data_IF_085795289154
#
_entry.id   IF_085795289154
#
_cell.length_a   1.000
_cell.length_b   1.000
_cell.length_c   1.000
_cell.angle_alpha   90.00
_cell.angle_beta   90.00
_cell.angle_gamma   90.00
#
_symmetry.space_group_name_H-M   'P 1'
#
loop_
_entity.id
_entity.type
_entity.pdbx_description
1 polymer ?
#
# COMPACT_ATOMS: atom_id res chain seq x y z
N UNK A 1 -1.93 10.03 0.67
CA UNK A 1 -0.30 10.19 0.97
C UNK A 1 -0.64 10.74 1.91
N UNK A 2 -0.12 9.77 3.26
CA UNK A 2 0.68 10.07 4.85
C UNK A 2 1.81 10.68 4.98
N UNK A 3 1.96 11.86 5.18
CA UNK A 3 2.95 12.64 5.56
C UNK A 3 4.06 12.74 6.86
N UNK A 4 4.67 13.03 7.29
CA UNK A 4 5.01 13.04 8.84
C UNK A 4 6.19 12.18 8.91
N UNK A 5 7.25 13.09 10.20
CA UNK A 5 8.38 12.97 10.78
C UNK A 5 8.02 10.99 11.16
N UNK A 6 9.13 10.10 11.62
CA UNK A 6 9.70 8.82 12.46
C UNK A 6 8.87 8.83 13.00
N UNK A 7 7.53 7.98 13.41
CA UNK A 7 7.30 8.05 14.77
C UNK A 7 6.18 8.59 15.16
N UNK A 8 5.50 9.12 14.42
CA UNK A 8 4.66 10.45 14.25
C UNK A 8 3.27 9.56 14.34
N UNK A 9 2.68 8.38 13.99
CA UNK A 9 1.86 7.62 14.11
C UNK A 9 1.64 7.31 12.48
N UNK A 10 1.71 7.44 11.84
CA UNK A 10 1.71 6.68 10.33
C UNK A 10 1.29 5.46 10.07
N UNK A 11 2.06 4.60 10.43
CA UNK A 11 1.35 3.15 10.76
C UNK A 11 0.20 3.19 11.78
N UNK A 12 0.50 3.26 12.56
CA UNK A 12 -0.72 3.52 13.40
C UNK A 12 -1.78 3.58 12.89
N UNK A 13 -2.04 4.68 12.15
CA UNK A 13 -3.32 5.24 11.78
C UNK A 13 -3.67 4.64 10.73
N UNK A 14 -2.70 3.66 9.46
CA UNK A 14 -2.59 2.62 8.07
C UNK A 14 -3.62 1.49 9.57
N UNK A 15 -3.02 0.88 10.22
CA UNK A 15 -3.37 -0.15 10.83
C UNK A 15 -4.62 -0.03 11.36
N UNK A 16 -5.25 1.11 12.00
CA UNK A 16 -6.37 1.39 12.16
C UNK A 16 -7.47 1.62 11.08
N UNK A 17 -6.68 2.08 9.84
CA UNK A 17 -7.70 2.17 8.72
C UNK A 17 -8.32 0.99 8.46
N UNK A 18 -7.11 0.38 8.48
CA UNK A 18 -7.09 -1.26 8.05
C UNK A 18 -7.99 -2.30 9.07
N UNK A 19 -8.58 -1.64 10.22
CA UNK A 19 -8.99 -1.94 11.31
C UNK A 19 -8.29 -3.57 12.02
N UNK A 20 -7.14 -3.59 11.83
CA UNK A 20 -6.07 -4.27 12.65
C UNK A 20 -6.03 -4.07 14.02
N UNK A 21 -6.14 -2.58 14.00
CA UNK A 21 -6.39 -2.25 15.23
C UNK A 21 -7.31 -1.36 15.77
N UNK A 22 -7.96 -1.63 17.05
CA UNK A 22 -8.94 -0.47 17.91
C UNK A 22 -8.35 1.23 18.67
N UNK A 23 -9.62 2.30 17.89
CA UNK A 23 -9.16 3.03 18.36
C UNK A 23 -9.42 2.95 20.13
N UNK A 24 -8.90 3.92 21.04
CA UNK A 24 -9.22 3.99 22.09
C UNK A 24 -10.08 4.50 22.18
N UNK A 25 -10.55 6.24 21.44
CA UNK A 25 -11.77 6.51 21.56
C UNK A 25 -12.19 6.97 19.74
N UNK A 26 -13.41 7.36 20.23
CA UNK A 26 -13.70 8.02 18.54
C UNK A 26 -14.09 6.72 17.71
N UNK A 27 -14.56 6.68 16.47
CA UNK A 27 -14.74 5.88 15.48
C UNK A 27 -14.04 6.09 14.08
N UNK A 28 -13.55 4.98 13.53
CA UNK A 28 -13.36 4.97 12.15
C UNK A 28 -14.86 4.88 11.23
N UNK A 29 -14.79 5.79 10.14
CA UNK A 29 -16.46 5.53 9.40
C UNK A 29 -14.93 5.58 7.92
N UNK A 30 -16.31 4.54 6.97
CA UNK A 30 -15.69 4.85 5.54
C UNK A 30 -16.61 5.18 5.07
N UNK A 31 -16.55 5.74 3.78
CA UNK A 31 -17.43 6.30 3.20
C UNK A 31 -17.18 4.82 1.68
N UNK A 32 -17.09 4.35 1.87
CA UNK A 32 -17.06 3.32 0.81
C UNK A 32 -18.76 2.67 0.36
N UNK A 33 -19.07 2.12 1.50
CA UNK A 33 -20.32 1.60 1.50
C UNK A 33 -20.98 1.53 3.20
N UNK A 34 -21.47 1.97 3.35
CA UNK A 34 -22.65 2.13 4.89
C UNK A 34 -22.96 0.99 5.00
N UNK A 35 -23.57 -0.01 3.82
CA UNK A 35 -24.22 -1.15 4.07
C UNK A 35 -22.93 -2.66 4.56
N UNK A 36 -22.14 -2.03 4.38
CA UNK A 36 -21.30 -3.42 4.98
C UNK A 36 -20.78 -3.40 6.34
N UNK A 37 -21.72 -3.00 7.02
CA UNK A 37 -22.00 -2.81 8.64
C UNK A 37 -20.22 -2.86 9.32
N UNK A 38 -20.48 -2.21 10.38
CA UNK A 38 -19.56 -2.14 11.19
C UNK A 38 -18.93 -3.45 11.95
N UNK A 39 -19.20 -4.20 11.76
CA UNK A 39 -18.38 -5.60 12.02
C UNK A 39 -17.10 -5.76 11.71
N UNK A 40 -16.63 -5.59 12.89
CA UNK A 40 -15.03 -5.63 12.97
C UNK A 40 -14.76 -7.07 12.06
N UNK A 41 -13.78 -7.45 11.17
CA UNK A 41 -13.28 -8.67 11.05
C UNK A 41 -14.23 -9.44 10.23
N UNK A 42 -15.34 -8.70 9.44
CA UNK A 42 -15.87 -9.38 8.59
C UNK A 42 -15.52 -9.78 7.38
N UNK A 43 -15.18 -11.35 6.82
CA UNK A 43 -14.31 -11.68 5.72
C UNK A 43 -14.82 -10.36 4.38
N UNK A 44 -15.77 -10.03 4.41
CA UNK A 44 -16.22 -8.67 3.40
C UNK A 44 -15.85 -7.70 3.36
N UNK A 45 -15.35 -7.44 4.99
CA UNK A 45 -14.41 -6.40 4.88
C UNK A 45 -12.65 -6.76 4.74
N UNK A 46 -12.47 -7.63 5.08
CA UNK A 46 -10.38 -8.36 4.44
C UNK A 46 -10.97 -8.31 2.69
N UNK A 47 -12.21 -8.64 2.51
CA UNK A 47 -12.03 -9.00 0.87
C UNK A 47 -11.20 -7.54 0.23
N UNK A 48 -11.78 -6.29 0.80
CA UNK A 48 -12.29 -4.50 0.24
C UNK A 48 -10.83 -4.01 0.60
N UNK A 49 -10.13 -4.79 1.42
CA UNK A 49 -9.07 -3.76 2.08
C UNK A 49 -7.69 -4.51 1.86
N UNK A 50 -6.98 -4.17 0.76
CA UNK A 50 -5.66 -4.74 0.82
C UNK A 50 -4.73 -4.03 2.11
N UNK A 51 -3.73 -4.87 2.69
CA UNK A 51 -3.03 -4.17 3.40
C UNK A 51 -1.55 -4.53 2.95
N UNK A 52 -0.86 -3.56 2.76
CA UNK A 52 0.87 -4.19 2.38
C UNK A 52 1.78 -3.47 3.23
N UNK A 53 2.57 -4.69 4.37
CA UNK A 53 3.59 -4.12 5.29
C UNK A 53 4.46 -3.63 5.11
N UNK A 54 5.47 -3.10 6.03
CA UNK A 54 6.77 -2.17 5.89
C UNK A 54 7.76 -3.63 5.76
N UNK A 55 7.51 -4.75 5.98
CA UNK A 55 8.67 -5.92 5.90
C UNK A 55 7.66 -7.14 5.08
N UNK A 56 7.89 -7.56 3.95
CA UNK A 56 7.01 -8.29 2.82
C UNK A 56 6.96 -9.41 3.25
N UNK A 57 8.31 -10.01 4.14
CA UNK A 57 8.76 -11.53 4.46
C UNK A 57 7.40 -11.74 5.81
N UNK A 58 6.38 -10.83 6.23
CA UNK A 58 5.44 -11.09 7.08
C UNK A 58 4.38 -11.39 6.04
N UNK A 59 4.23 -11.51 5.32
CA UNK A 59 2.95 -11.20 3.77
C UNK A 59 2.68 -12.74 2.79
N UNK A 60 4.51 -13.03 2.96
CA UNK A 60 4.79 -14.20 1.93
C UNK A 60 4.74 -15.21 2.08
N UNK A 61 4.40 -16.30 1.92
CA UNK A 61 3.97 -17.67 2.69
C UNK A 61 3.68 -18.94 1.11
N UNK A 62 3.32 -18.51 0.34
CA UNK A 62 3.77 -19.44 -0.64
C UNK A 62 5.10 -20.41 -1.24
N UNK A 63 4.63 -21.36 -2.00
CA UNK A 63 6.13 -21.99 -2.68
C UNK A 63 6.38 -21.18 -3.51
N UNK A 64 5.67 -20.35 -4.47
CA UNK A 64 5.96 -19.84 -5.55
C UNK A 64 5.51 -18.46 -5.67
N UNK A 65 6.22 -17.25 -6.58
CA UNK A 65 5.25 -16.48 -7.02
C UNK A 65 4.33 -16.50 -7.58
N UNK A 66 3.96 -16.87 -8.61
CA UNK A 66 2.76 -17.59 -9.41
C UNK A 66 1.71 -17.89 -7.89
N UNK A 67 1.90 -18.62 -7.52
CA UNK A 67 0.74 -19.33 -5.94
C UNK A 67 0.28 -18.47 -5.23
N UNK A 68 1.53 -17.39 -4.56
CA UNK A 68 1.54 -16.31 -4.30
C UNK A 68 0.13 -15.37 -4.82
N UNK A 69 0.69 -15.18 -5.85
CA UNK A 69 0.08 -13.92 -6.43
C UNK A 69 -1.40 -14.14 -6.85
N UNK A 70 -1.34 -15.70 -7.14
CA UNK A 70 -2.59 -16.48 -7.35
C UNK A 70 -4.10 -16.72 -6.22
N UNK A 71 -3.49 -16.70 -5.44
CA UNK A 71 -3.83 -17.10 -3.84
C UNK A 71 -5.15 -16.08 -3.47
N UNK A 72 -4.76 -14.76 -4.05
CA UNK A 72 -6.05 -13.83 -3.94
C UNK A 72 -6.72 -13.16 -5.06
N UNK A 73 -6.62 -13.76 -6.40
CA UNK A 73 -6.89 -13.55 -7.94
C UNK A 73 -7.92 -14.37 -7.62
N UNK A 74 -8.74 -13.52 -8.99
CA UNK A 74 -9.88 -13.79 -9.34
C UNK A 74 -9.75 -15.23 -10.47
N UNK A 75 -8.57 -15.26 -10.99
CA UNK A 75 -8.32 -16.18 -12.05
C UNK A 75 -7.22 -16.38 -12.32
N UNK A 76 -6.42 -17.26 -12.81
CA UNK A 76 -5.10 -17.44 -13.05
C UNK A 76 -4.40 -16.37 -14.47
N UNK A 77 -5.18 -16.28 -14.93
CA UNK A 77 -5.36 -15.68 -16.44
C UNK A 77 -5.07 -13.89 -15.33
N UNK A 78 -5.50 -13.22 -14.76
CA UNK A 78 -5.68 -11.68 -13.90
C UNK A 78 -4.29 -12.20 -13.09
N UNK A 79 -4.04 -13.25 -11.85
CA UNK A 79 -2.62 -13.16 -11.40
C UNK A 79 -1.29 -13.31 -12.25
N UNK A 80 -1.50 -13.36 -13.77
CA UNK A 80 -0.42 -13.59 -14.99
C UNK A 80 -0.26 -12.03 -15.25
N UNK A 81 -1.92 -11.25 -15.52
CA UNK A 81 -1.70 -10.32 -15.92
C UNK A 81 -0.90 -9.30 -14.59
N UNK A 82 -1.61 -9.27 -13.50
CA UNK A 82 -0.83 -8.66 -11.98
C UNK A 82 0.54 -8.41 -11.95
N UNK A 83 1.31 -9.83 -12.27
CA UNK A 83 2.56 -10.11 -12.58
C UNK A 83 3.46 -9.16 -13.50
N UNK A 84 2.49 -9.16 -14.67
CA UNK A 84 3.41 -8.77 -15.97
C UNK A 84 3.76 -7.25 -15.32
N UNK A 85 2.29 -6.42 -14.94
CA UNK A 85 1.73 -5.45 -14.32
C UNK A 85 3.30 -4.83 -13.50
N UNK A 86 3.56 -5.67 -12.03
CA UNK A 86 4.66 -5.66 -11.33
C UNK A 86 5.76 -5.83 -11.62
N UNK A 87 6.10 -6.24 -13.03
CA UNK A 87 7.41 -6.81 -13.94
C UNK A 87 8.19 -7.88 -12.59
N UNK A 88 7.68 -8.95 -12.41
CA UNK A 88 8.03 -9.94 -11.39
C UNK A 88 7.31 -11.57 -12.43
N UNK A 89 6.91 -11.42 -13.71
CA UNK A 89 6.59 -12.77 -14.24
C UNK A 89 7.72 -13.40 -14.48
N UNK A 90 8.92 -13.36 -14.39
CA UNK A 90 9.92 -13.50 -14.45
C UNK A 90 10.55 -14.35 -14.09
N UNK A 91 9.95 -14.23 -12.43
CA UNK A 91 10.43 -14.74 -11.34
C UNK A 91 9.11 -15.80 -10.78
N UNK A 92 8.21 -16.09 -11.96
CA UNK A 92 6.92 -17.20 -11.81
C UNK A 92 7.44 -18.00 -10.79
N UNK A 93 8.16 -18.87 -10.95
CA UNK A 93 9.07 -20.51 -10.25
C UNK A 93 9.23 -20.10 -8.93
N UNK A 94 10.06 -19.22 -8.97
CA UNK A 94 10.70 -18.93 -7.99
C UNK A 94 9.99 -19.00 -6.23
N UNK A 95 10.83 -19.32 -5.02
CA UNK A 95 10.55 -19.61 -4.43
C UNK A 95 10.55 -17.77 -3.51
N UNK A 96 9.62 -17.18 -3.11
CA UNK A 96 9.14 -15.60 -2.53
C UNK A 96 10.36 -14.96 -1.75
N UNK A 97 10.91 -16.28 -0.77
CA UNK A 97 12.27 -15.93 -0.17
C UNK A 97 13.28 -15.77 -0.34
N UNK A 98 13.50 -16.29 -1.46
CA UNK A 98 14.70 -16.38 -2.26
C UNK A 98 15.46 -15.26 -3.05
N UNK A 99 13.52 -14.32 -3.15
CA UNK A 99 13.79 -12.70 -3.97
C UNK A 99 14.69 -11.67 -3.08
N UNK A 100 14.95 -10.81 -3.64
CA UNK A 100 16.31 -9.57 -3.49
C UNK A 100 14.58 -8.88 -2.47
N UNK A 101 15.04 -7.61 -1.40
CA UNK A 101 14.36 -6.93 -0.99
C UNK A 101 12.82 -6.27 -1.95
N UNK A 102 13.99 -5.44 -2.45
CA UNK A 102 12.56 -4.84 -3.86
C UNK A 102 11.83 -6.26 -4.17
N UNK A 103 12.42 -7.32 -4.74
CA UNK A 103 11.53 -8.40 -5.60
C UNK A 103 10.40 -8.52 -4.50
N UNK A 104 10.73 -9.74 -3.25
CA UNK A 104 9.68 -9.39 -2.16
C UNK A 104 8.67 -8.10 -2.45
N UNK A 105 9.33 -7.21 -2.01
CA UNK A 105 8.12 -5.89 -1.86
C UNK A 105 7.42 -5.94 -3.71
N UNK A 106 7.46 -6.28 -4.63
CA UNK A 106 6.85 -5.65 -6.12
C UNK A 106 5.61 -7.05 -5.66
N UNK A 107 6.52 -8.35 -5.32
CA UNK A 107 5.70 -9.24 -5.38
C UNK A 107 4.70 -9.54 -4.09
N UNK A 108 4.67 -9.25 -2.98
CA UNK A 108 3.84 -8.68 -1.80
C UNK A 108 2.93 -7.79 -2.14
N UNK A 109 3.32 -6.28 -2.88
CA UNK A 109 2.15 -5.55 -3.41
C UNK A 109 1.49 -6.09 -4.57
N UNK A 110 1.88 -6.90 -5.12
CA UNK A 110 0.77 -7.72 -6.66
C UNK A 110 0.44 -8.57 -5.72
N UNK A 111 0.68 -9.54 -4.81
CA UNK A 111 -0.49 -10.87 -4.61
C UNK A 111 -1.80 -10.05 -3.73
N UNK A 112 -1.46 -8.86 -3.28
CA UNK A 112 -2.51 -7.93 -2.44
C UNK A 112 -3.41 -7.22 -3.44
N UNK A 113 -2.77 -6.57 -4.30
CA UNK A 113 -3.96 -6.27 -5.58
C UNK A 113 -4.17 -7.06 -6.49
N UNK A 114 -4.00 -8.35 -6.65
CA UNK A 114 -4.26 -9.19 -7.00
C UNK A 114 -6.44 -9.56 -6.52
N UNK A 115 -6.26 -9.02 -5.49
CA UNK A 115 -7.83 -9.13 -4.88
C UNK A 115 -8.48 -8.27 -5.12
N UNK A 116 -8.13 -6.88 -6.03
CA UNK A 116 -8.65 -5.94 -6.17
C UNK A 116 -9.40 -5.21 -4.95
N UNK A 117 -8.69 -4.75 -4.32
CA UNK A 117 -9.10 -4.45 -2.99
C UNK A 117 -9.33 -3.07 -3.41
N UNK A 118 -10.58 -2.08 -2.63
CA UNK A 118 -11.26 -0.94 -3.03
C UNK A 118 -10.26 0.41 -2.51
N UNK A 119 -9.85 -0.52 -1.17
CA UNK A 119 -8.64 0.58 -0.61
C UNK A 119 -7.62 -0.28 -0.40
N UNK A 120 -6.05 0.24 -0.70
CA UNK A 120 -4.77 -0.46 -1.32
C UNK A 120 -4.06 0.46 0.33
N UNK A 121 -3.72 -0.29 1.13
CA UNK A 121 -3.04 0.43 2.16
C UNK A 121 -1.18 0.35 2.29
N UNK A 122 -0.79 1.07 1.87
CA UNK A 122 0.91 0.49 1.42
C UNK A 122 1.45 1.70 2.46
N UNK A 123 2.36 0.56 3.67
CA UNK A 123 3.32 1.36 4.14
C UNK A 123 5.28 0.68 3.60
N UNK A 124 5.46 1.80 3.71
CA UNK A 124 6.97 2.11 2.73
C UNK A 124 7.05 1.49 1.64
N UNK A 125 5.66 1.41 0.27
CA UNK A 125 6.02 0.67 -0.64
C UNK A 125 7.71 0.83 -1.42
N UNK A 126 8.36 1.58 -1.27
CA UNK A 126 9.83 1.87 -2.45
C UNK A 126 10.72 1.74 -1.56
N UNK A 127 10.34 0.82 -0.01
CA UNK A 127 11.89 0.71 -0.11
C UNK A 127 12.39 -0.82 -0.69
N UNK A 128 14.03 -0.10 -0.44
CA UNK A 128 14.21 -1.83 -1.56
C UNK A 128 14.24 -1.80 -2.75
N UNK A 129 13.79 -0.88 -3.40
CA UNK A 129 13.61 -0.79 -5.37
C UNK A 129 14.98 -0.03 -5.43
N UNK A 130 15.11 -0.72 -6.47
CA UNK A 130 16.33 -0.07 -7.30
C UNK A 130 15.56 0.97 -8.36
N UNK A 131 16.65 1.61 -9.36
CA UNK A 131 15.82 2.86 -10.18
C UNK A 131 14.67 2.29 -11.23
N UNK A 132 14.74 0.98 -11.56
CA UNK A 132 14.31 -0.14 -12.46
C UNK A 132 13.18 -0.31 -11.47
N UNK A 133 12.88 -0.73 -10.71
CA UNK A 133 11.79 -1.87 -9.97
C UNK A 133 11.28 -0.50 -9.30
N UNK A 134 11.65 1.02 -9.04
CA UNK A 134 10.85 2.16 -8.34
C UNK A 134 9.86 2.44 -9.74
N UNK A 135 10.62 2.95 -10.91
CA UNK A 135 9.63 3.09 -12.08
C UNK A 135 8.94 2.45 -12.31
N UNK A 136 8.81 0.83 -12.44
CA UNK A 136 7.70 -0.19 -12.38
C UNK A 136 6.74 -0.12 -11.52
N UNK A 137 7.31 -0.26 -9.86
CA UNK A 137 6.44 -0.03 -8.88
C UNK A 137 5.21 1.24 -9.35
N UNK A 138 5.73 2.33 -9.60
CA UNK A 138 5.08 3.89 -9.73
C UNK A 138 4.23 3.65 -11.07
N UNK A 139 4.37 2.68 -11.89
CA UNK A 139 3.54 2.66 -13.34
C UNK A 139 2.23 1.97 -12.98
N UNK A 140 2.87 0.44 -12.00
CA UNK A 140 1.91 -0.40 -11.66
C UNK A 140 0.90 0.49 -10.84
N UNK A 141 1.42 1.06 -9.87
CA UNK A 141 0.28 1.41 -8.82
C UNK A 141 -0.84 2.46 -9.69
N UNK A 142 -0.13 3.41 -10.30
CA UNK A 142 -0.86 4.61 -10.93
C UNK A 142 -2.03 3.30 -12.00
N UNK A 143 -1.59 2.41 -12.66
CA UNK A 143 -2.28 1.54 -13.86
C UNK A 143 -3.44 1.10 -12.89
N UNK A 144 -2.77 0.15 -11.79
CA UNK A 144 -4.12 -0.43 -10.65
C UNK A 144 -5.31 1.23 -10.33
N UNK A 145 -4.90 2.01 -10.19
CA UNK A 145 -5.48 3.25 -9.13
C UNK A 145 -6.56 3.42 -10.71
N UNK A 146 -6.20 3.46 -11.80
CA UNK A 146 -6.96 4.05 -13.02
C UNK A 146 -7.99 2.97 -13.75
N UNK A 147 -7.34 1.63 -13.38
CA UNK A 147 -8.15 0.79 -14.05
C UNK A 147 -9.19 0.00 -13.41
N UNK A 148 -8.83 0.24 -11.49
CA UNK A 148 -10.07 -0.42 -10.98
C UNK A 148 -11.09 0.68 -10.33
N UNK A 149 -10.35 1.97 -9.68
CA UNK A 149 -10.94 3.36 -9.29
C UNK A 149 -10.28 3.00 -7.75
N UNK A 150 -9.49 1.98 -7.18
CA UNK A 150 -9.17 1.56 -5.87
C UNK A 150 -8.21 2.84 -5.87
N UNK A 151 -8.89 3.27 -3.92
CA UNK A 151 -8.04 4.04 -3.68
C UNK A 151 -6.44 3.77 -2.81
N UNK A 152 -5.74 4.90 -3.03
CA UNK A 152 -4.73 4.06 -2.58
C UNK A 152 -3.93 5.13 -1.52
N UNK A 153 -3.76 4.65 -0.19
CA UNK A 153 -3.10 5.58 0.76
C UNK A 153 -1.82 4.65 1.18
N UNK A 154 -0.52 5.69 1.01
CA UNK A 154 0.94 5.48 0.72
C UNK A 154 1.15 6.30 2.23
N UNK A 155 1.81 5.57 2.88
CA UNK A 155 2.98 6.36 3.83
C UNK A 155 4.42 5.78 3.35
N UNK A 156 5.28 7.30 3.35
CA UNK A 156 6.54 7.27 2.77
C UNK A 156 7.46 8.27 3.12
N UNK A 157 8.72 8.21 3.12
CA UNK A 157 9.08 9.21 3.16
C UNK A 157 10.43 9.29 2.49
N UNK A 158 9.66 8.96 1.11
CA UNK A 158 10.59 8.87 -0.42
C UNK A 158 9.59 9.55 -0.84
N UNK A 159 10.48 11.29 -1.01
CA UNK A 159 9.61 12.18 -1.78
C UNK A 159 9.25 11.89 -3.13
N UNK A 160 10.15 11.26 -3.73
CA UNK A 160 9.99 10.78 -5.37
C UNK A 160 8.75 10.10 -5.02
N UNK A 161 8.37 9.51 -4.70
CA UNK A 161 7.55 8.47 -4.48
C UNK A 161 5.80 9.59 -4.20
N UNK A 162 6.10 10.03 -2.85
CA UNK A 162 5.42 11.01 -2.90
C UNK A 162 4.63 12.41 -4.08
N UNK A 163 5.82 12.62 -4.95
CA UNK A 163 5.45 13.33 -5.84
C UNK A 163 4.81 12.73 -6.93
N UNK A 164 4.88 12.08 -7.01
CA UNK A 164 4.85 10.73 -8.20
C UNK A 164 3.28 10.17 -7.98
N UNK A 165 2.79 10.19 -7.01
CA UNK A 165 1.43 9.25 -6.61
C UNK A 165 0.10 10.24 -5.76
N UNK A 166 0.83 11.04 -5.29
CA UNK A 166 0.42 12.16 -4.59
C UNK A 166 -0.87 13.02 -5.06
N UNK A 167 -2.30 12.17 -5.46
CA UNK A 167 -3.40 13.91 -5.25
C UNK A 167 -3.71 14.87 -4.27
N UNK A 168 -3.90 13.66 -3.13
CA UNK A 168 -4.22 14.40 -1.39
C UNK A 168 -3.12 13.23 -0.56
N UNK A 169 -2.81 14.80 0.33
CA UNK A 169 -1.88 14.30 1.41
C UNK A 169 -2.39 14.77 2.50
N UNK A 170 -2.29 14.16 3.85
CA UNK A 170 -2.17 14.20 5.36
C UNK A 170 -1.28 14.36 6.06
N UNK A 171 -1.15 15.74 6.13
CA UNK A 171 0.35 15.90 7.47
C UNK A 171 0.07 15.29 8.58
N UNK A 172 1.01 13.99 9.07
CA UNK A 172 0.64 13.84 10.59
C UNK A 172 2.34 14.35 11.33
N UNK A 173 2.06 15.69 12.60
CA UNK A 173 2.82 15.34 13.29
C UNK A 173 2.08 15.76 14.88
N UNK A 174 2.74 15.07 15.68
CA UNK A 174 2.80 14.77 17.21
C UNK A 174 1.24 14.16 17.34
N UNK A 175 1.33 12.77 16.68
CA UNK A 175 -0.11 12.03 16.40
C UNK A 175 -1.16 12.41 16.18
N UNK A 176 -1.16 13.62 15.66
CA UNK A 176 -2.53 14.41 14.67
C UNK A 176 -2.72 15.01 13.80
N UNK A 177 -3.64 14.90 12.95
CA UNK A 177 -3.65 15.48 11.63
C UNK A 177 -3.37 17.04 11.81
N UNK A 178 -2.12 17.38 11.62
CA UNK A 178 -2.27 19.04 11.31
C UNK A 178 -2.96 19.29 10.25
N UNK A 179 -2.74 19.33 9.34
CA UNK A 179 -3.46 19.49 7.47
C UNK A 179 -3.74 18.88 6.44
N UNK A 180 -4.74 18.85 5.70
CA UNK A 180 -4.83 18.03 4.72
C UNK A 180 -4.60 18.99 3.45
N UNK A 181 -4.20 18.35 2.30
CA UNK A 181 -4.36 19.35 1.07
C UNK A 181 -3.86 18.41 -0.19
N UNK A 182 -3.41 19.16 -1.06
CA UNK A 182 -2.68 17.87 -2.35
C UNK A 182 -1.57 18.13 -1.86
N UNK A 183 -0.52 17.70 -3.46
CA UNK A 183 0.64 17.64 -3.44
C UNK A 183 1.68 18.31 -3.02
N UNK A 184 0.87 20.05 -3.17
CA UNK A 184 1.88 21.56 -2.71
C UNK A 184 2.07 20.95 -1.02
N UNK A 185 1.67 20.28 0.05
CA UNK A 185 1.64 19.88 1.35
C UNK A 185 3.38 18.69 0.46
N UNK A 186 3.43 18.29 0.01
CA UNK A 186 4.95 17.50 0.11
C UNK A 186 6.09 18.52 0.33
N UNK A 187 5.76 19.96 -0.19
CA UNK A 187 7.27 20.91 -0.03
C UNK A 187 6.86 21.22 1.38
N UNK A 188 6.10 21.79 1.98
CA UNK A 188 5.76 21.68 3.18
C UNK A 188 5.87 20.88 4.30
N UNK A 189 5.98 19.91 4.41
CA UNK A 189 6.10 18.26 4.90
C UNK A 189 7.52 18.25 4.94
N UNK A 190 8.21 18.51 4.32
CA UNK A 190 9.95 18.21 3.99
C UNK A 190 10.65 19.44 3.96
N UNK A 191 9.90 20.65 3.79
CA UNK A 191 10.76 21.98 3.77
C UNK A 191 10.95 21.97 5.16
N UNK A 192 10.05 21.69 6.51
CA UNK A 192 10.27 22.32 7.79
C UNK A 192 11.52 21.62 8.22
N UNK A 193 11.81 20.08 8.17
CA UNK A 193 12.42 19.10 8.11
C UNK A 193 14.18 19.60 7.34
N UNK A 194 14.17 20.65 6.73
CA UNK A 194 15.20 21.09 6.19
C UNK A 194 15.77 22.24 7.38
N UNK A 195 15.62 22.63 8.59
CA UNK A 195 15.55 23.73 9.32
C UNK A 195 16.02 23.59 10.75
N UNK A 196 16.27 22.05 10.84
CA UNK A 196 16.89 21.76 12.08
C UNK A 196 18.05 20.94 11.68
#
# INVERSE_FOLDING_TARGET
MLLGDNGCGKTSLLRLMARLARPTAGEIRQLIDPSLGQRRGSRAWFRRVGVVYQNPNCQLFMPTVTQEVAFAAQSEGFAREIMELFGIAHLSERHPHSLSEGQKRRVSIAAVAASQPELLLLDEPTVGQDREGFRTLLQALNLLHTRTGSTIVTVTHDRRCASALCDRAAWLKDGRIKTTGGPELIEAAWGDSAAL
#
